data_IF_928346868428
#
_entry.id   IF_928346868428
#
_cell.length_a   1.000
_cell.length_b   1.000
_cell.length_c   1.000
_cell.angle_alpha   90.00
_cell.angle_beta   90.00
_cell.angle_gamma   90.00
#
_symmetry.space_group_name_H-M   'P 1'
#
loop_
_entity.id
_entity.type
_entity.pdbx_description
1 polymer ?
#
# COMPACT_ATOMS: atom_id res chain seq x y z
N UNK A 1 0.69 49.06 8.72
CA UNK A 1 2.16 48.13 8.62
C UNK A 1 2.35 47.35 7.78
N UNK A 2 3.17 46.99 6.86
CA UNK A 2 3.32 46.16 5.80
C UNK A 2 3.45 44.60 6.64
N UNK A 3 2.14 43.86 6.04
CA UNK A 3 2.47 42.50 5.82
C UNK A 3 3.40 41.53 5.13
N UNK A 4 4.27 42.09 4.13
CA UNK A 4 5.45 41.93 3.09
C UNK A 4 6.83 41.53 3.93
N UNK A 5 7.11 41.33 5.53
CA UNK A 5 8.04 40.83 5.92
C UNK A 5 8.13 39.27 6.36
N UNK A 6 6.68 38.73 6.33
CA UNK A 6 6.17 37.55 7.26
C UNK A 6 6.14 36.11 6.04
N UNK A 7 6.42 36.61 4.65
CA UNK A 7 5.65 35.38 3.91
C UNK A 7 7.56 35.32 3.09
N UNK A 8 8.27 35.65 3.52
CA UNK A 8 9.60 35.49 2.38
C UNK A 8 10.26 34.39 3.71
N UNK A 9 10.34 34.64 5.14
CA UNK A 9 11.56 33.90 5.78
C UNK A 9 10.48 32.31 5.85
N UNK A 10 9.30 32.61 5.68
CA UNK A 10 8.08 31.03 6.38
C UNK A 10 8.50 30.40 4.41
N UNK A 11 8.75 31.16 3.50
CA UNK A 11 9.38 30.50 2.32
C UNK A 11 10.64 30.08 2.38
N UNK A 12 11.25 30.69 3.02
CA UNK A 12 13.01 30.27 2.85
C UNK A 12 13.14 29.22 3.98
N UNK A 13 12.01 28.56 5.14
CA UNK A 13 12.28 27.38 6.41
C UNK A 13 11.54 26.73 5.02
N UNK A 14 10.62 26.66 4.48
CA UNK A 14 10.28 25.39 3.56
C UNK A 14 11.49 25.04 2.25
N UNK A 15 12.12 25.82 2.18
CA UNK A 15 13.31 25.61 1.18
C UNK A 15 14.34 24.76 2.16
N UNK A 16 14.94 25.15 3.35
CA UNK A 16 16.29 24.36 3.84
C UNK A 16 15.52 23.18 4.59
N UNK A 17 14.17 22.95 5.17
CA UNK A 17 13.59 21.49 6.15
C UNK A 17 13.65 20.82 5.09
N UNK A 18 14.09 20.56 3.44
CA UNK A 18 13.88 19.22 2.39
C UNK A 18 14.95 18.36 2.86
N UNK A 19 15.85 18.49 3.13
CA UNK A 19 17.00 17.47 2.94
C UNK A 19 16.87 16.18 3.84
N UNK A 20 16.35 15.15 3.46
CA UNK A 20 16.53 13.84 2.66
C UNK A 20 15.65 12.90 2.96
N UNK A 21 15.81 12.08 1.48
CA UNK A 21 15.16 10.79 1.39
C UNK A 21 13.96 11.35 0.33
N UNK A 22 14.47 11.30 -1.02
CA UNK A 22 13.51 10.07 -2.31
C UNK A 22 12.01 10.89 -2.37
N UNK A 23 11.46 12.09 -2.51
CA UNK A 23 10.33 11.85 -3.72
C UNK A 23 10.24 13.35 -4.23
N UNK A 24 11.22 12.80 -5.56
CA UNK A 24 11.31 13.86 -6.37
C UNK A 24 10.06 14.55 -6.59
N UNK A 25 8.95 13.87 -6.70
CA UNK A 25 7.46 14.06 -7.69
C UNK A 25 6.85 14.78 -6.36
N UNK A 26 6.58 15.00 -5.52
CA UNK A 26 6.59 15.81 -4.11
C UNK A 26 7.17 17.22 -4.21
N UNK A 27 8.19 17.27 -4.36
CA UNK A 27 9.31 18.47 -4.21
C UNK A 27 9.29 19.19 -6.10
N UNK A 28 8.18 18.69 -6.82
CA UNK A 28 8.52 19.28 -7.85
C UNK A 28 7.03 19.59 -8.09
N UNK A 29 5.93 18.56 -7.25
CA UNK A 29 4.45 19.55 -6.67
C UNK A 29 4.79 20.93 -5.76
N UNK A 30 5.48 21.03 -4.95
CA UNK A 30 5.58 21.85 -3.98
C UNK A 30 6.14 23.13 -4.66
N UNK A 31 6.79 23.07 -5.38
CA UNK A 31 7.97 24.10 -6.31
C UNK A 31 6.57 24.57 -7.92
N UNK A 32 5.58 23.63 -7.75
CA UNK A 32 4.57 24.33 -8.66
C UNK A 32 3.87 25.14 -8.14
N UNK A 33 3.10 24.72 -6.80
CA UNK A 33 2.32 24.97 -5.78
C UNK A 33 2.97 26.92 -5.68
N UNK A 34 4.28 26.64 -5.00
CA UNK A 34 5.17 27.71 -4.52
C UNK A 34 5.06 28.45 -5.72
N UNK A 35 5.36 28.31 -7.08
CA UNK A 35 5.50 29.53 -8.55
C UNK A 35 3.58 29.75 -8.34
N UNK A 36 2.83 29.37 -8.38
CA UNK A 36 1.63 29.43 -8.25
C UNK A 36 1.16 30.50 -7.01
N UNK A 37 1.84 30.23 -6.30
CA UNK A 37 1.57 31.35 -4.77
C UNK A 37 2.07 32.31 -5.09
N UNK A 38 3.36 32.53 -5.88
CA UNK A 38 4.08 34.27 -5.87
C UNK A 38 3.23 34.78 -7.32
N UNK A 39 2.80 33.88 -8.28
CA UNK A 39 2.12 34.35 -9.52
C UNK A 39 0.94 35.19 -8.96
N UNK A 40 -0.02 34.48 -8.05
CA UNK A 40 -0.84 35.42 -7.10
C UNK A 40 -1.13 35.89 -6.05
N UNK A 41 0.40 36.11 -5.52
CA UNK A 41 0.17 37.42 -5.07
C UNK A 41 1.20 38.95 -5.89
N UNK A 42 2.10 38.27 -7.18
CA UNK A 42 2.10 39.74 -8.15
C UNK A 42 0.71 40.32 -8.54
N UNK A 43 -0.40 39.47 -8.61
CA UNK A 43 -1.52 39.64 -9.45
C UNK A 43 -2.03 40.68 -8.36
N UNK A 44 -2.26 40.21 -7.19
CA UNK A 44 -2.81 40.77 -5.95
C UNK A 44 -1.93 42.52 -5.68
N UNK A 45 -0.49 42.14 -5.94
CA UNK A 45 0.06 43.71 -5.67
C UNK A 45 -0.62 44.65 -7.00
N UNK A 46 -0.87 43.85 -8.41
CA UNK A 46 -1.28 44.98 -9.16
C UNK A 46 -2.82 45.59 -9.03
N UNK A 47 -3.59 44.34 -8.52
CA UNK A 47 -5.18 44.45 -8.51
C UNK A 47 -5.04 45.66 -7.05
N UNK A 48 -3.89 45.18 -6.05
CA UNK A 48 -4.19 46.59 -5.42
C UNK A 48 -3.53 47.82 -5.86
N UNK A 49 -2.78 48.15 -6.41
CA UNK A 49 -2.41 49.08 -7.33
C UNK A 49 -4.00 49.61 -8.31
N UNK A 50 -4.60 49.17 -8.67
CA UNK A 50 -5.68 49.54 -9.70
C UNK A 50 -7.07 49.83 -8.40
N UNK A 51 -6.83 48.84 -6.93
CA UNK A 51 -8.42 49.65 -6.35
C UNK A 51 -7.99 50.55 -5.45
N UNK A 52 -7.24 51.37 -5.31
CA UNK A 52 -6.97 52.40 -5.18
C UNK A 52 -7.46 53.26 -5.75
N UNK A 53 -7.95 52.95 -7.34
CA UNK A 53 -8.96 53.73 -8.38
C UNK A 53 -10.45 53.64 -8.01
N UNK A 54 -10.74 52.42 -7.98
CA UNK A 54 -12.24 51.61 -7.62
C UNK A 54 -12.72 51.48 -6.68
N UNK A 55 -13.42 51.77 -5.66
CA UNK A 55 -14.36 51.22 -4.76
C UNK A 55 -14.73 50.07 -4.84
N UNK A 56 -15.21 49.35 -5.46
CA UNK A 56 -16.05 48.10 -6.30
C UNK A 56 -14.95 46.83 -5.89
N UNK A 57 -13.74 46.98 -5.60
CA UNK A 57 -12.88 45.76 -6.07
C UNK A 57 -12.56 45.67 -4.72
N UNK A 58 -12.71 46.51 -3.67
CA UNK A 58 -12.09 46.27 -1.84
C UNK A 58 -13.50 45.08 -1.55
N UNK A 59 -14.67 44.87 -1.83
CA UNK A 59 -15.16 43.49 -1.29
C UNK A 59 -14.62 41.94 -1.29
N UNK A 60 -14.14 42.15 -3.02
CA UNK A 60 -13.48 40.86 -3.62
C UNK A 60 -11.88 40.71 -3.02
N UNK A 61 -10.98 41.48 -3.04
CA UNK A 61 -10.30 41.35 -2.11
C UNK A 61 -10.00 41.27 -0.81
N UNK A 62 -11.15 41.39 -0.05
CA UNK A 62 -11.23 40.95 1.10
C UNK A 62 -11.64 39.31 1.48
N UNK A 63 -12.46 38.96 0.38
CA UNK A 63 -12.53 37.41 0.21
C UNK A 63 -11.46 36.47 -0.05
N UNK A 64 -10.61 36.86 -1.30
CA UNK A 64 -9.14 36.37 -1.61
C UNK A 64 -8.41 36.65 -0.16
N UNK A 65 -8.12 37.44 0.10
CA UNK A 65 -7.60 37.51 1.51
C UNK A 65 -7.53 36.32 2.46
N UNK A 66 -9.41 36.35 2.71
CA UNK A 66 -9.73 35.33 3.77
C UNK A 66 -9.45 34.12 3.29
N UNK A 67 -9.21 33.79 1.68
CA UNK A 67 -9.44 32.44 1.22
C UNK A 67 -7.81 32.26 1.34
N UNK A 68 -6.74 33.19 1.28
CA UNK A 68 -5.34 33.03 1.79
C UNK A 68 -4.94 32.69 2.81
N UNK A 69 -5.31 33.46 3.61
CA UNK A 69 -5.56 32.99 5.20
C UNK A 69 -6.04 31.71 5.85
N UNK A 70 -6.86 30.96 5.40
CA UNK A 70 -7.89 29.83 4.75
C UNK A 70 -6.85 28.54 4.71
N UNK A 71 -6.18 28.77 3.48
CA UNK A 71 -4.84 28.19 2.30
C UNK A 71 -4.21 27.88 3.65
N UNK A 72 -3.42 29.10 4.03
CA UNK A 72 -2.25 29.17 5.15
C UNK A 72 -2.82 28.55 6.25
N UNK A 73 -3.47 28.52 6.92
CA UNK A 73 -4.23 27.76 7.58
C UNK A 73 -3.91 26.07 7.56
N UNK A 74 -4.38 25.95 6.40
CA UNK A 74 -4.68 24.35 6.24
C UNK A 74 -3.16 23.51 5.75
N UNK A 75 -2.41 24.76 4.74
CA UNK A 75 -0.79 24.60 4.80
C UNK A 75 -0.09 23.97 6.16
N UNK A 76 -0.34 24.71 7.30
CA UNK A 76 0.26 24.77 8.46
C UNK A 76 -0.15 23.21 9.43
N UNK A 77 -1.91 23.27 9.15
CA UNK A 77 -2.28 21.71 9.61
C UNK A 77 -1.62 20.49 8.87
N UNK A 78 -1.52 20.74 7.46
CA UNK A 78 -0.68 19.68 6.67
C UNK A 78 0.74 19.48 6.96
N UNK A 79 1.21 20.84 7.69
CA UNK A 79 2.60 20.59 8.50
C UNK A 79 2.99 19.70 9.28
N UNK A 80 2.33 20.72 10.18
CA UNK A 80 2.05 19.58 11.70
C UNK A 80 1.32 18.36 11.85
N UNK A 81 1.10 17.51 10.55
CA UNK A 81 0.44 16.41 10.74
C UNK A 81 1.79 15.59 9.41
N UNK A 82 2.43 16.31 8.80
CA UNK A 82 3.82 16.20 8.81
C UNK A 82 4.75 15.59 9.42
N UNK A 83 4.93 16.66 10.79
CA UNK A 83 6.05 16.62 11.33
C UNK A 83 5.98 15.11 12.09
N UNK A 84 4.91 14.01 12.34
CA UNK A 84 5.49 13.01 12.63
C UNK A 84 4.55 12.27 11.38
N UNK A 85 5.47 11.67 10.46
CA UNK A 85 5.14 10.57 10.14
C UNK A 85 4.77 8.98 10.82
N UNK A 86 3.74 8.43 10.75
CA UNK A 86 3.28 7.14 11.77
C UNK A 86 4.31 6.40 11.65
N UNK A 87 5.05 6.59 13.03
CA UNK A 87 6.27 5.75 13.36
C UNK A 87 6.17 4.41 13.01
N UNK A 88 6.03 3.61 12.10
CA UNK A 88 6.11 2.13 11.76
C UNK A 88 6.62 1.55 12.54
N UNK A 89 6.91 1.04 13.52
CA UNK A 89 8.23 0.33 15.19
C UNK A 89 7.25 0.49 16.15
N UNK A 90 8.13 -0.06 17.13
CA UNK A 90 8.12 0.06 18.47
C UNK A 90 8.65 1.00 18.74
N UNK A 91 7.41 1.56 19.64
CA UNK A 91 7.83 3.35 20.67
C UNK A 91 8.80 2.63 21.96
N UNK A 92 9.63 4.09 22.16
CA UNK A 92 10.91 3.50 22.78
C UNK A 92 10.74 2.71 24.51
N UNK A 93 9.35 3.13 24.86
CA UNK A 93 8.63 1.99 25.60
C UNK A 93 9.07 0.54 25.44
N UNK A 94 8.65 0.44 24.65
CA UNK A 94 8.54 -1.34 23.61
C UNK A 94 10.53 -1.36 23.52
N UNK A 95 10.72 -0.52 22.84
CA UNK A 95 12.51 -1.45 22.69
C UNK A 95 13.32 -1.20 23.64
N UNK A 96 13.12 -0.88 24.94
CA UNK A 96 13.50 -0.68 26.29
C UNK A 96 13.17 -2.25 27.41
N UNK A 97 11.53 -2.45 27.04
CA UNK A 97 10.67 -4.23 27.24
C UNK A 97 12.26 -5.24 26.60
N UNK A 98 11.76 -5.04 24.77
CA UNK A 98 12.46 -6.04 24.38
C UNK A 98 14.01 -5.99 24.44
N UNK A 99 14.56 -4.69 24.58
CA UNK A 99 16.18 -5.34 24.81
C UNK A 99 16.08 -5.91 25.89
N UNK A 100 15.34 -5.72 27.63
CA UNK A 100 15.57 -6.80 28.63
C UNK A 100 15.27 -8.16 28.80
N UNK A 101 14.77 -8.74 27.36
CA UNK A 101 14.82 -10.22 27.14
C UNK A 101 15.86 -10.98 27.16
N UNK A 102 15.89 -11.82 28.17
CA UNK A 102 17.40 -12.32 27.96
C UNK A 102 17.59 -13.91 27.14
N UNK A 103 18.82 -14.03 26.36
CA UNK A 103 18.73 -14.69 25.58
C UNK A 103 18.59 -16.34 25.78
N UNK A 104 18.13 -16.82 24.79
CA UNK A 104 18.15 -18.48 25.31
C UNK A 104 19.32 -19.14 25.44
N UNK A 105 18.97 -20.14 26.17
CA UNK A 105 20.57 -20.72 26.18
C UNK A 105 21.19 -21.61 25.06
N UNK A 106 22.32 -22.57 24.83
CA UNK A 106 22.62 -22.80 23.70
C UNK A 106 21.79 -23.99 23.55
N UNK A 107 21.02 -24.66 24.39
CA UNK A 107 20.02 -25.64 23.89
C UNK A 107 19.00 -25.89 25.10
N UNK A 108 18.31 -24.64 24.60
CA UNK A 108 17.26 -24.32 25.20
C UNK A 108 16.41 -25.67 24.64
N UNK A 109 15.58 -25.55 26.53
CA UNK A 109 14.31 -27.06 26.40
C UNK A 109 12.66 -26.20 25.83
N UNK A 110 12.05 -26.85 25.19
CA UNK A 110 10.70 -26.39 24.65
C UNK A 110 9.56 -25.26 25.83
N UNK A 111 10.22 -25.62 26.72
CA UNK A 111 9.52 -25.06 27.92
C UNK A 111 10.04 -23.44 27.98
N UNK A 112 11.55 -23.27 27.48
CA UNK A 112 11.99 -21.77 27.44
C UNK A 112 11.95 -21.53 26.72
N UNK A 113 11.96 -21.81 25.81
CA UNK A 113 11.17 -21.70 24.12
C UNK A 113 9.98 -20.66 24.53
N UNK A 114 8.53 -21.85 24.32
CA UNK A 114 7.51 -21.11 24.92
C UNK A 114 7.56 -19.90 25.71
N UNK A 115 8.15 -19.69 26.69
CA UNK A 115 8.17 -18.51 27.72
C UNK A 115 9.06 -17.45 27.16
N UNK A 116 10.34 -18.02 26.53
CA UNK A 116 10.68 -16.21 25.64
C UNK A 116 9.85 -16.39 24.56
N UNK A 117 9.05 -16.62 23.80
CA UNK A 117 8.09 -16.31 22.52
C UNK A 117 6.94 -15.26 23.62
N UNK A 118 6.32 -16.15 24.61
CA UNK A 118 5.40 -15.26 25.67
C UNK A 118 6.19 -14.18 26.06
N UNK A 119 7.47 -13.72 26.43
CA UNK A 119 8.15 -12.48 26.88
C UNK A 119 8.01 -11.68 25.87
N UNK A 120 8.80 -12.13 24.43
CA UNK A 120 8.62 -11.08 23.00
C UNK A 120 6.73 -10.78 23.15
N UNK A 121 6.08 -11.32 23.15
CA UNK A 121 4.40 -11.00 22.75
C UNK A 121 4.18 -9.74 24.33
N UNK A 122 4.17 -10.27 25.06
CA UNK A 122 3.64 -9.83 25.96
C UNK A 122 4.90 -7.94 26.42
N UNK A 123 6.32 -8.26 25.78
CA UNK A 123 7.18 -6.96 25.44
C UNK A 123 6.26 -5.98 24.66
N UNK A 124 5.85 -6.39 23.49
CA UNK A 124 5.42 -6.03 22.12
C UNK A 124 3.61 -5.61 21.92
N UNK A 125 2.69 -6.14 23.45
CA UNK A 125 1.35 -5.81 23.45
C UNK A 125 1.44 -3.93 23.13
N UNK A 126 0.45 -3.96 22.67
CA UNK A 126 0.35 -2.45 21.94
C UNK A 126 1.11 -1.74 20.99
N UNK A 127 1.68 -2.28 19.73
CA UNK A 127 2.60 -1.71 19.49
C UNK A 127 1.97 -1.16 18.48
N UNK A 128 1.97 -0.21 17.85
CA UNK A 128 1.42 0.47 16.01
C UNK A 128 1.72 -0.35 15.08
N UNK A 129 1.39 -1.20 14.76
CA UNK A 129 2.10 -1.61 12.99
C UNK A 129 3.02 -2.81 13.41
N UNK A 130 3.37 -3.10 11.67
CA UNK A 130 4.47 -3.86 11.65
C UNK A 130 5.56 -3.59 10.83
N UNK A 131 6.50 -3.91 11.01
CA UNK A 131 7.55 -4.49 10.30
C UNK A 131 8.48 -5.23 10.09
N UNK A 132 9.13 -5.53 9.02
CA UNK A 132 9.92 -6.74 9.03
C UNK A 132 11.22 -6.55 9.70
N UNK A 133 11.52 -5.38 9.96
CA UNK A 133 12.88 -4.66 10.76
C UNK A 133 12.90 -4.59 11.89
N UNK A 134 12.05 -4.98 12.58
CA UNK A 134 11.28 -5.03 14.07
C UNK A 134 12.21 -5.96 14.90
N UNK A 135 12.63 -5.15 15.91
CA UNK A 135 13.90 -5.85 17.02
C UNK A 135 12.97 -7.48 17.51
N UNK A 136 11.45 -7.66 17.16
CA UNK A 136 10.74 -8.97 17.77
C UNK A 136 11.39 -10.10 16.75
N UNK A 137 11.25 -9.14 15.40
CA UNK A 137 11.42 -10.35 14.22
C UNK A 137 13.08 -10.91 14.71
N UNK A 138 14.18 -10.09 14.99
CA UNK A 138 15.51 -10.48 15.38
C UNK A 138 15.30 -11.25 16.67
N UNK A 139 14.47 -11.12 17.56
CA UNK A 139 14.33 -11.82 18.79
C UNK A 139 13.59 -13.32 18.54
N UNK A 140 13.07 -13.31 17.51
CA UNK A 140 12.30 -14.61 17.06
C UNK A 140 13.50 -15.58 16.71
N UNK A 141 14.01 -14.84 15.62
CA UNK A 141 14.89 -15.98 14.73
C UNK A 141 16.11 -16.01 15.66
N UNK A 142 16.34 -15.99 16.93
CA UNK A 142 17.21 -16.85 17.51
C UNK A 142 16.32 -17.65 18.31
N UNK A 143 15.31 -18.47 18.23
CA UNK A 143 15.12 -19.49 18.30
C UNK A 143 15.51 -20.77 17.53
N UNK A 144 16.28 -20.28 16.27
CA UNK A 144 16.18 -21.38 15.11
C UNK A 144 15.45 -22.43 14.35
N UNK A 145 15.95 -22.71 13.74
CA UNK A 145 15.40 -24.45 13.38
C UNK A 145 15.31 -25.24 14.09
N UNK A 146 14.37 -26.21 14.25
CA UNK A 146 13.57 -27.57 14.90
C UNK A 146 12.93 -27.32 15.66
N UNK A 147 12.40 -26.46 15.97
CA UNK A 147 11.42 -26.15 17.12
C UNK A 147 9.72 -25.69 16.08
N UNK A 148 9.80 -25.83 15.18
CA UNK A 148 8.10 -25.16 14.16
C UNK A 148 7.37 -26.23 15.07
N UNK A 149 7.49 -27.06 15.97
CA UNK A 149 6.06 -27.44 16.06
C UNK A 149 5.42 -26.72 17.63
N UNK A 150 6.33 -26.17 18.23
CA UNK A 150 6.57 -25.21 19.29
C UNK A 150 5.40 -23.92 18.85
N UNK A 151 5.75 -23.69 17.44
CA UNK A 151 5.53 -22.35 17.22
C UNK A 151 3.97 -21.92 16.40
N UNK A 152 3.60 -23.29 16.05
CA UNK A 152 1.97 -23.43 15.87
C UNK A 152 1.04 -22.65 16.86
N UNK A 153 1.34 -22.79 17.85
CA UNK A 153 0.53 -22.12 18.84
C UNK A 153 -0.20 -20.07 18.74
N UNK A 154 1.09 -20.07 18.35
CA UNK A 154 1.53 -18.67 18.46
C UNK A 154 0.97 -17.86 16.74
N UNK A 155 1.17 -18.73 15.86
CA UNK A 155 0.99 -18.64 14.20
C UNK A 155 -0.10 -18.06 13.78
N UNK A 156 -1.25 -18.27 14.95
CA UNK A 156 -2.54 -18.02 15.01
C UNK A 156 -3.21 -16.87 15.61
N UNK A 157 -3.82 -16.05 14.88
CA UNK A 157 -4.21 -14.97 15.86
C UNK A 157 -5.10 -15.00 16.92
N UNK A 158 -4.69 -14.72 17.73
CA UNK A 158 -5.47 -14.76 19.22
C UNK A 158 -6.20 -13.13 19.41
N UNK A 159 -6.68 -12.26 18.70
CA UNK A 159 -7.15 -11.11 18.67
C UNK A 159 -6.15 -10.05 19.45
N UNK A 160 -5.39 -10.23 20.24
CA UNK A 160 -3.86 -9.58 21.20
C UNK A 160 -2.86 -9.27 20.82
N UNK A 161 -2.73 -10.29 19.80
CA UNK A 161 -0.92 -10.54 19.44
C UNK A 161 -1.19 -10.71 17.99
N UNK A 162 -0.35 -9.74 16.95
CA UNK A 162 -0.46 -10.08 15.78
C UNK A 162 0.54 -11.17 15.62
N UNK A 163 0.79 -12.32 14.90
CA UNK A 163 1.51 -13.44 14.16
C UNK A 163 2.34 -13.06 13.44
N UNK A 164 2.84 -11.52 12.84
CA UNK A 164 3.11 -10.99 12.06
C UNK A 164 4.74 -10.88 11.64
N UNK A 165 5.40 -10.65 12.90
CA UNK A 165 6.46 -10.85 13.46
C UNK A 165 7.51 -12.27 13.55
N UNK A 166 6.76 -13.01 14.19
CA UNK A 166 6.89 -14.72 14.24
C UNK A 166 6.92 -15.02 12.52
N UNK A 167 5.56 -14.88 11.96
CA UNK A 167 6.09 -15.18 10.74
C UNK A 167 6.78 -14.63 10.18
N UNK A 168 7.00 -13.21 9.94
CA UNK A 168 8.45 -12.31 9.20
C UNK A 168 9.75 -13.20 9.46
N UNK A 169 9.50 -13.87 10.79
CA UNK A 169 10.91 -14.64 11.19
C UNK A 169 11.02 -16.03 10.80
N UNK A 170 9.89 -16.48 10.14
CA UNK A 170 10.08 -18.36 9.62
C UNK A 170 10.99 -18.39 8.50
N UNK A 171 11.44 -18.08 7.55
CA UNK A 171 12.50 -17.97 7.06
C UNK A 171 13.91 -18.63 8.17
N UNK A 172 14.40 -18.29 8.87
CA UNK A 172 15.37 -18.86 10.02
C UNK A 172 14.79 -19.63 11.15
N UNK A 173 13.30 -20.20 11.55
CA UNK A 173 13.28 -20.30 12.39
C UNK A 173 12.50 -22.28 11.31
N UNK A 174 12.47 -22.34 10.43
CA UNK A 174 12.22 -23.59 9.36
C UNK A 174 13.87 -24.07 8.94
N UNK A 175 13.77 -25.33 9.08
CA UNK A 175 15.23 -25.90 8.84
C UNK A 175 15.04 -27.55 8.02
N UNK A 176 15.69 -27.74 7.99
CA UNK A 176 15.65 -29.24 7.03
C UNK A 176 15.04 -30.24 8.19
N UNK A 177 14.96 -30.32 9.43
CA UNK A 177 14.60 -31.03 10.06
C UNK A 177 13.04 -30.92 10.48
N UNK A 178 12.74 -29.59 9.97
CA UNK A 178 11.16 -29.52 10.04
C UNK A 178 10.18 -29.41 8.31
N UNK A 179 11.00 -30.13 7.51
CA UNK A 179 10.68 -30.35 6.27
C UNK A 179 9.60 -31.07 6.34
N UNK A 180 9.21 -32.39 6.77
CA UNK A 180 7.65 -33.10 6.72
C UNK A 180 6.88 -32.00 7.30
N UNK A 181 7.55 -31.70 8.72
CA UNK A 181 6.05 -30.95 9.52
C UNK A 181 5.77 -29.80 8.44
N UNK A 182 6.41 -29.01 8.05
CA UNK A 182 5.95 -27.98 6.69
C UNK A 182 5.33 -28.21 5.87
N UNK A 183 5.47 -29.74 5.48
CA UNK A 183 4.61 -30.16 4.49
C UNK A 183 3.36 -30.53 4.48
N UNK A 184 3.62 -31.33 5.31
CA UNK A 184 2.15 -32.02 6.72
C UNK A 184 1.20 -30.34 7.28
N UNK A 185 1.83 -29.23 7.24
CA UNK A 185 1.15 -28.40 8.02
C UNK A 185 0.54 -26.93 6.76
N UNK A 186 1.45 -27.64 5.84
CA UNK A 186 1.40 -26.03 4.75
C UNK A 186 -0.21 -25.74 4.56
N UNK A 187 -1.28 -26.27 4.29
CA UNK A 187 -2.60 -26.50 3.99
C UNK A 187 -3.13 -25.87 5.69
N UNK A 188 -2.93 -25.80 6.47
CA UNK A 188 -3.28 -25.12 7.75
C UNK A 188 -2.81 -23.99 8.11
N UNK A 189 -1.58 -24.02 7.69
CA UNK A 189 -0.72 -22.79 8.05
C UNK A 189 0.31 -22.13 6.94
N UNK A 190 -0.39 -21.57 5.95
CA UNK A 190 0.16 -21.22 4.81
C UNK A 190 1.39 -20.28 4.52
N UNK A 191 1.67 -19.74 5.60
CA UNK A 191 2.49 -18.96 6.13
C UNK A 191 3.70 -19.43 6.31
N UNK A 192 4.02 -20.81 6.05
CA UNK A 192 5.23 -21.37 6.09
C UNK A 192 5.73 -21.75 4.79
N UNK A 193 5.28 -21.13 3.75
CA UNK A 193 5.06 -20.97 2.25
C UNK A 193 6.69 -20.17 2.82
N UNK A 194 7.14 -19.14 3.21
CA UNK A 194 7.97 -18.41 3.02
C UNK A 194 9.59 -19.24 3.82
N UNK A 195 9.05 -20.29 4.71
CA UNK A 195 10.28 -21.55 5.27
C UNK A 195 10.43 -22.25 3.49
N UNK A 196 9.33 -22.72 3.27
CA UNK A 196 9.79 -23.41 1.77
C UNK A 196 10.46 -22.76 0.91
N UNK A 197 10.30 -21.47 0.82
CA UNK A 197 10.87 -20.58 -0.07
C UNK A 197 12.59 -20.40 0.10
N UNK A 198 12.65 -19.77 1.37
CA UNK A 198 14.07 -19.44 2.05
C UNK A 198 14.85 -20.93 2.26
N UNK A 199 14.49 -22.15 2.03
CA UNK A 199 15.06 -23.54 1.98
C UNK A 199 15.40 -24.06 1.11
N UNK A 200 14.47 -23.50 -0.06
CA UNK A 200 14.61 -24.05 -1.63
C UNK A 200 13.62 -25.06 -2.13
N UNK A 201 13.16 -25.75 -1.24
CA UNK A 201 11.91 -26.41 -1.69
C UNK A 201 10.97 -26.45 -2.38
N UNK A 202 10.55 -25.31 -3.05
CA UNK A 202 9.83 -25.35 -3.98
C UNK A 202 9.57 -26.16 -4.62
N UNK A 203 10.36 -26.74 -5.44
CA UNK A 203 10.44 -27.92 -6.75
C UNK A 203 9.59 -29.16 -5.84
N UNK A 204 10.43 -29.41 -4.52
CA UNK A 204 9.85 -30.68 -3.77
C UNK A 204 8.88 -30.70 -3.42
N UNK A 205 8.18 -29.59 -2.79
CA UNK A 205 6.84 -29.14 -2.55
C UNK A 205 5.74 -28.45 -3.51
N UNK A 206 6.04 -28.46 -4.39
CA UNK A 206 5.47 -28.23 -5.78
C UNK A 206 4.14 -28.37 -6.11
N UNK A 207 3.82 -30.12 -5.68
CA UNK A 207 2.34 -30.31 -5.49
C UNK A 207 1.73 -29.48 -4.40
N UNK A 208 2.15 -29.84 -3.45
CA UNK A 208 1.08 -29.24 -1.99
C UNK A 208 1.15 -27.68 -2.15
N UNK A 209 1.87 -26.98 -2.93
CA UNK A 209 1.72 -25.56 -3.04
C UNK A 209 1.05 -25.10 -3.81
N UNK A 210 0.68 -26.36 -5.17
CA UNK A 210 -0.48 -26.15 -6.38
C UNK A 210 -1.72 -26.55 -5.67
N UNK A 211 -1.90 -27.78 -4.82
CA UNK A 211 -3.07 -28.07 -4.36
C UNK A 211 -3.40 -27.06 -3.12
N UNK A 212 -2.87 -25.76 -2.71
CA UNK A 212 -2.99 -24.89 -1.74
C UNK A 212 -3.23 -23.76 -3.03
N UNK A 213 -3.06 -23.54 -3.55
CA UNK A 213 -3.43 -22.26 -4.64
C UNK A 213 -4.81 -22.92 -5.49
N UNK A 214 -5.03 -24.03 -5.48
CA UNK A 214 -5.93 -24.50 -6.20
C UNK A 214 -7.69 -24.32 -5.11
N UNK A 215 -7.14 -24.35 -3.85
CA UNK A 215 -8.37 -23.37 -3.23
C UNK A 215 -8.26 -21.71 -2.72
N UNK A 216 -9.22 -21.41 -4.02
CA UNK A 216 -9.15 -19.93 -4.00
C UNK A 216 -10.18 -19.14 -3.10
N UNK A 217 -10.64 -19.47 -2.52
CA UNK A 217 -11.84 -18.91 -1.62
C UNK A 217 -11.12 -18.88 -0.13
N UNK A 218 -10.42 -19.75 0.05
CA UNK A 218 -9.69 -19.68 1.55
C UNK A 218 -8.80 -18.99 1.82
N UNK A 219 -8.63 -17.64 2.12
CA UNK A 219 -8.34 -16.64 2.86
C UNK A 219 -6.75 -16.18 3.08
N UNK A 220 -5.91 -15.46 2.85
CA UNK A 220 -4.45 -14.99 3.15
C UNK A 220 -3.45 -16.30 2.71
N UNK A 221 -3.41 -16.73 1.50
CA UNK A 221 -2.25 -17.45 0.62
C UNK A 221 -1.02 -16.57 0.57
N UNK A 222 -0.22 -16.34 1.38
CA UNK A 222 1.13 -16.04 1.21
C UNK A 222 1.33 -16.12 -0.51
N UNK A 223 0.54 -15.59 -1.24
CA UNK A 223 0.94 -15.74 -2.45
C UNK A 223 2.17 -14.57 -3.13
N UNK A 224 2.45 -13.56 -2.30
CA UNK A 224 3.33 -12.61 -2.65
C UNK A 224 4.53 -13.27 -2.62
N UNK A 225 5.00 -13.97 -1.75
CA UNK A 225 6.20 -14.74 -1.80
C UNK A 225 6.32 -15.69 -2.72
N UNK A 226 5.38 -16.48 -3.94
CA UNK A 226 5.19 -16.63 -4.87
C UNK A 226 5.94 -16.60 -5.72
N UNK A 227 5.16 -15.35 -6.07
CA UNK A 227 5.06 -14.00 -7.17
C UNK A 227 6.38 -14.42 -8.11
N UNK A 228 7.52 -14.26 -7.25
CA UNK A 228 8.98 -14.35 -7.68
C UNK A 228 9.31 -16.06 -8.26
N UNK A 229 8.71 -16.42 -7.92
CA UNK A 229 9.08 -18.49 -7.96
C UNK A 229 7.77 -19.08 -8.98
N UNK A 230 6.39 -18.31 -9.89
CA UNK A 230 5.63 -18.43 -10.89
C UNK A 230 6.39 -20.05 -11.70
N UNK A 231 7.58 -18.97 -12.68
CA UNK A 231 8.30 -19.72 -13.30
C UNK A 231 9.03 -21.52 -12.66
N UNK A 232 9.24 -21.44 -11.71
CA UNK A 232 9.77 -22.38 -10.98
C UNK A 232 8.77 -23.47 -11.00
N UNK A 233 7.17 -23.04 -10.62
CA UNK A 233 6.05 -23.31 -10.22
C UNK A 233 4.82 -24.42 -11.20
N UNK A 234 5.34 -23.50 -12.42
CA UNK A 234 4.68 -23.78 -14.41
C UNK A 234 5.28 -24.76 -14.92
N UNK A 235 5.40 -26.04 -14.95
CA UNK A 235 5.93 -26.61 -15.85
C UNK A 235 4.99 -27.64 -16.72
N UNK A 236 3.55 -27.62 -16.63
CA UNK A 236 2.55 -28.46 -17.31
C UNK A 236 1.51 -27.39 -17.56
N UNK A 237 0.50 -27.31 -18.56
CA UNK A 237 -0.91 -26.56 -18.49
C UNK A 237 -1.23 -26.24 -17.60
N UNK A 238 -1.73 -27.86 -16.70
CA UNK A 238 -2.27 -28.06 -15.38
C UNK A 238 -1.57 -27.32 -14.58
N UNK A 239 -0.51 -26.93 -14.65
CA UNK A 239 -0.27 -26.11 -13.15
C UNK A 239 -0.47 -24.41 -13.56
N UNK A 240 -0.11 -24.59 -14.71
CA UNK A 240 -0.70 -22.71 -15.12
C UNK A 240 -2.25 -22.75 -15.13
N UNK A 241 -2.63 -23.19 -15.43
CA UNK A 241 -4.27 -23.00 -15.28
C UNK A 241 -4.39 -22.97 -13.76
N UNK A 242 -3.63 -23.68 -12.78
CA UNK A 242 -3.96 -23.62 -11.15
C UNK A 242 -3.72 -22.14 -11.26
N UNK A 243 -2.76 -21.52 -11.33
CA UNK A 243 -1.83 -20.33 -10.88
C UNK A 243 -3.16 -19.39 -11.53
N UNK A 244 -3.42 -19.18 -12.65
CA UNK A 244 -4.37 -18.43 -13.41
C UNK A 244 -5.56 -18.44 -12.70
N UNK A 245 -6.39 -19.64 -12.38
CA UNK A 245 -7.59 -19.56 -11.59
C UNK A 245 -7.02 -18.98 -10.25
N UNK A 246 -6.05 -19.33 -9.39
CA UNK A 246 -5.44 -18.52 -8.28
C UNK A 246 -5.48 -17.13 -8.72
N UNK A 247 -5.19 -16.52 -9.42
CA UNK A 247 -4.99 -15.27 -9.80
C UNK A 247 -6.10 -14.20 -10.05
N UNK A 248 -7.84 -15.07 -10.61
CA UNK A 248 -8.42 -14.75 -10.79
C UNK A 248 -9.85 -14.77 -9.51
N UNK A 249 -9.18 -15.41 -8.81
CA UNK A 249 -10.61 -16.18 -8.07
C UNK A 249 -9.92 -16.08 -6.49
N UNK A 250 -8.71 -16.36 -6.02
CA UNK A 250 -8.15 -15.63 -4.88
C UNK A 250 -8.09 -13.93 -4.51
N UNK A 251 -8.04 -14.00 -3.20
CA UNK A 251 -8.66 -12.89 -2.56
C UNK A 251 -7.29 -11.98 -3.14
N UNK A 252 -6.00 -12.64 -2.52
CA UNK A 252 -4.62 -12.04 -3.12
C UNK A 252 -4.09 -12.42 -4.43
N UNK A 253 -4.66 -12.92 -5.26
CA UNK A 253 -4.57 -13.82 -6.82
C UNK A 253 -3.51 -12.32 -7.34
N UNK A 254 -4.40 -10.86 -7.10
CA UNK A 254 -3.58 -9.88 -7.84
C UNK A 254 -1.85 -10.28 -7.49
N UNK A 255 -1.09 -10.52 -6.72
CA UNK A 255 -0.44 -10.46 -6.37
C UNK A 255 0.91 -11.61 -7.59
N UNK A 256 -0.11 -12.19 -7.95
CA UNK A 256 0.74 -13.11 -8.99
C UNK A 256 0.82 -12.76 -10.83
N UNK A 257 0.76 -11.50 -10.48
CA UNK A 257 0.25 -10.63 -12.02
C UNK A 257 1.96 -10.88 -12.44
N UNK A 258 2.49 -10.20 -11.90
CA UNK A 258 3.95 -9.56 -12.48
C UNK A 258 5.11 -11.19 -12.86
N UNK A 259 4.69 -12.38 -11.30
CA UNK A 259 5.31 -13.71 -12.50
C UNK A 259 4.28 -14.31 -13.59
N UNK A 260 2.97 -14.20 -13.97
CA UNK A 260 2.68 -14.56 -14.68
C UNK A 260 2.98 -13.81 -16.17
N UNK A 261 3.39 -12.46 -15.95
CA UNK A 261 3.57 -11.78 -17.19
C UNK A 261 5.08 -12.05 -17.69
N UNK A 262 5.85 -12.87 -16.86
CA UNK A 262 7.08 -13.57 -17.42
C UNK A 262 6.95 -15.10 -17.77
N UNK A 263 6.18 -15.10 -17.85
CA UNK A 263 5.93 -16.88 -18.60
C UNK A 263 5.16 -16.75 -20.45
N UNK A 264 5.84 -17.35 -20.96
CA UNK A 264 5.84 -17.42 -22.45
C UNK A 264 3.98 -18.21 -22.16
N UNK A 265 3.57 -16.94 -23.52
CA UNK A 265 1.94 -17.68 -24.06
C UNK A 265 0.50 -17.63 -22.90
N UNK A 266 1.23 -16.40 -21.97
CA UNK A 266 0.04 -16.14 -21.12
C UNK A 266 -0.63 -15.16 -21.70
N UNK A 267 -1.55 -14.97 -21.99
CA UNK A 267 -2.32 -14.16 -22.23
C UNK A 267 -3.02 -13.09 -21.48
N UNK A 268 -2.08 -12.16 -21.16
CA UNK A 268 -2.11 -10.90 -19.84
C UNK A 268 -3.52 -10.48 -19.73
N UNK A 269 -3.58 -9.80 -21.32
CA UNK A 269 -5.06 -9.16 -21.43
C UNK A 269 -6.26 -9.89 -21.25
N UNK A 270 -6.32 -11.35 -21.63
CA UNK A 270 -7.83 -11.52 -21.03
C UNK A 270 -7.76 -12.17 -19.84
N UNK A 271 -6.63 -12.21 -19.07
CA UNK A 271 -6.58 -12.83 -17.76
C UNK A 271 -7.05 -11.30 -16.83
N UNK A 272 -6.11 -10.04 -17.49
CA UNK A 272 -6.70 -9.28 -16.51
C UNK A 272 -8.28 -8.67 -16.55
N UNK A 273 -8.94 -8.69 -17.74
CA UNK A 273 -10.32 -8.45 -18.08
C UNK A 273 -11.03 -10.00 -17.25
N UNK A 274 -10.47 -10.80 -16.98
CA UNK A 274 -11.18 -11.89 -16.36
C UNK A 274 -11.20 -11.66 -14.69
N UNK A 275 -9.93 -11.27 -14.22
CA UNK A 275 -10.45 -11.35 -12.90
C UNK A 275 -11.03 -10.10 -12.28
N UNK A 276 -11.17 -9.12 -13.35
CA UNK A 276 -12.12 -7.53 -13.04
C UNK A 276 -13.05 -8.02 -13.23
N UNK A 277 -13.86 -8.87 -14.33
CA UNK A 277 -15.28 -9.51 -14.33
C UNK A 277 -15.58 -10.06 -13.25
N UNK A 278 -14.38 -11.14 -13.08
CA UNK A 278 -14.72 -11.75 -11.61
C UNK A 278 -15.21 -11.29 -10.17
N UNK A 279 -14.08 -10.02 -10.14
CA UNK A 279 -13.84 -9.30 -8.78
C UNK A 279 -15.46 -8.46 -8.97
N UNK A 280 -16.26 -7.44 -9.71
CA UNK A 280 -17.13 -7.20 -10.08
C UNK A 280 -18.59 -8.35 -9.61
N UNK A 281 -18.24 -9.21 -10.08
CA UNK A 281 -20.04 -10.34 -8.99
C UNK A 281 -19.45 -10.75 -7.96
N UNK A 282 -18.10 -10.72 -7.30
CA UNK A 282 -18.02 -11.31 -6.48
C UNK A 282 -16.58 -10.37 -5.57
N UNK A 283 -17.61 -9.04 -5.20
CA UNK A 283 -16.17 -8.45 -4.54
C UNK A 283 -15.46 -8.67 -3.45
N UNK A 284 -14.45 -8.83 -3.56
CA UNK A 284 -13.17 -8.64 -2.65
C UNK A 284 -13.03 -7.66 -1.72
N UNK A 285 -12.02 -7.57 -0.56
CA UNK A 285 -11.40 -6.20 -0.10
C UNK A 285 -10.90 -5.64 -0.98
N UNK A 286 -11.16 -3.89 -0.61
CA UNK A 286 -10.69 -2.75 -0.68
C UNK A 286 -9.79 -2.60 -1.60
N UNK A 287 -8.42 -3.13 -0.78
CA UNK A 287 -7.64 -3.09 -1.93
C UNK A 287 -6.88 -4.27 -2.80
N UNK A 288 -7.72 -5.56 -2.81
CA UNK A 288 -7.72 -6.12 -4.04
C UNK A 288 -8.80 -5.83 -5.16
N UNK A 289 -9.37 -5.03 -4.76
CA UNK A 289 -10.34 -4.46 -5.82
C UNK A 289 -9.59 -3.59 -6.52
N UNK A 290 -9.15 -2.01 -5.81
CA UNK A 290 -8.35 -1.73 -6.27
C UNK A 290 -6.94 -1.35 -7.50
N UNK A 291 -6.23 -2.99 -7.05
CA UNK A 291 -5.24 -3.50 -7.48
C UNK A 291 -6.22 -4.39 -9.08
N UNK A 292 -6.91 -4.95 -9.05
CA UNK A 292 -7.63 -5.73 -10.14
C UNK A 292 -7.60 -4.18 -11.29
N UNK A 293 -8.94 -3.36 -10.76
CA UNK A 293 -8.98 -2.05 -11.61
C UNK A 293 -7.47 -1.31 -11.92
N UNK A 294 -6.47 -1.53 -11.22
CA UNK A 294 -4.77 -0.50 -11.80
C UNK A 294 -5.06 -1.44 -12.65
N UNK A 295 -4.79 -3.25 -12.76
CA UNK A 295 -4.34 -4.03 -13.50
C UNK A 295 -5.09 -4.24 -14.98
N UNK A 296 -6.21 -3.99 -14.79
CA UNK A 296 -6.75 -4.00 -15.90
C UNK A 296 -6.96 -2.50 -16.94
N UNK A 297 -6.71 -1.66 -16.26
CA UNK A 297 -6.70 -0.14 -17.49
C UNK A 297 -5.36 -0.18 -17.45
N UNK A 298 -4.24 -1.19 -17.01
CA UNK A 298 -3.09 -0.95 -17.53
C UNK A 298 -2.39 -2.16 -18.47
N UNK A 299 -3.38 -2.97 -18.13
CA UNK A 299 -2.39 -4.70 -18.91
C UNK A 299 -3.68 -5.03 -20.11
N UNK A 300 -5.37 -4.64 -19.59
CA UNK A 300 -6.53 -5.07 -20.19
C UNK A 300 -6.96 -4.53 -21.31
N UNK A 301 -6.38 -3.15 -21.28
CA UNK A 301 -6.89 -2.47 -22.45
C UNK A 301 -7.40 -1.20 -21.99
N UNK A 302 -8.39 -0.27 -22.95
CA UNK A 302 -9.65 0.44 -22.13
C UNK A 302 -10.77 -0.08 -21.57
N UNK A 303 -10.75 0.15 -20.23
CA UNK A 303 -11.64 -0.27 -19.35
C UNK A 303 -12.53 1.15 -18.51
N UNK A 304 -13.52 1.70 -18.97
CA UNK A 304 -14.05 2.89 -18.32
C UNK A 304 -14.92 2.07 -16.93
N UNK A 305 -15.19 1.10 -16.68
CA UNK A 305 -16.05 0.80 -15.67
C UNK A 305 -14.86 0.30 -14.03
N UNK A 306 -13.59 0.10 -14.36
CA UNK A 306 -12.70 0.78 -13.48
C UNK A 306 -12.58 1.71 -13.24
N UNK A 307 -12.26 2.89 -14.27
CA UNK A 307 -11.76 4.05 -14.01
C UNK A 307 -12.51 4.65 -13.12
N UNK A 308 -13.89 4.47 -13.35
CA UNK A 308 -15.25 5.21 -12.82
C UNK A 308 -15.39 4.23 -11.29
N UNK A 309 -15.20 3.19 -11.26
CA UNK A 309 -14.47 2.58 -9.72
C UNK A 309 -13.29 3.16 -9.01
N UNK A 310 -12.61 3.45 -9.72
CA UNK A 310 -11.46 3.93 -8.94
C UNK A 310 -11.89 5.65 -8.63
N UNK A 311 -12.41 6.17 -9.22
CA UNK A 311 -12.86 8.01 -8.92
C UNK A 311 -14.24 7.80 -8.12
N UNK A 312 -15.00 6.80 -7.85
CA UNK A 312 -15.95 6.76 -6.99
C UNK A 312 -14.94 6.57 -5.77
N UNK A 313 -13.60 5.72 -5.88
CA UNK A 313 -13.22 5.14 -4.78
C UNK A 313 -12.62 6.22 -3.73
N UNK A 314 -11.68 7.44 -4.52
CA UNK A 314 -11.03 8.57 -4.13
C UNK A 314 -12.51 9.29 -3.48
N UNK A 315 -13.92 9.33 -3.71
CA UNK A 315 -14.65 10.15 -3.27
C UNK A 315 -15.16 9.62 -1.95
N UNK A 316 -15.03 8.07 -1.02
CA UNK A 316 -15.17 8.04 -0.14
C UNK A 316 -13.72 8.38 0.85
N UNK A 317 -14.42 9.34 2.14
CA UNK A 317 -13.38 9.62 2.85
C UNK A 317 -13.14 9.46 3.91
N UNK A 318 -13.59 7.91 4.89
CA UNK A 318 -13.81 7.89 5.63
C UNK A 318 -12.80 6.69 6.29
N UNK A 319 -11.99 6.38 5.90
CA UNK A 319 -10.97 5.34 5.80
C UNK A 319 -9.35 6.11 6.07
N UNK A 320 -8.69 6.38 7.01
CA UNK A 320 -7.34 6.93 7.31
C UNK A 320 -6.31 6.19 6.51
N UNK A 321 -6.72 4.58 6.78
CA UNK A 321 -5.66 3.61 6.55
C UNK A 321 -5.94 3.49 4.71
N UNK A 322 -6.94 3.90 4.07
CA UNK A 322 -7.07 3.37 3.05
C UNK A 322 -6.58 4.84 2.36
N UNK A 323 -6.35 5.94 2.52
CA UNK A 323 -6.76 7.06 1.97
C UNK A 323 -4.87 7.64 1.69
N UNK A 324 -4.02 6.77 2.65
CA UNK A 324 -2.83 6.84 1.86
C UNK A 324 -2.57 5.95 0.50
N UNK A 325 -3.37 4.55 0.33
CA UNK A 325 -3.00 3.78 -1.00
C UNK A 325 -3.75 4.84 -2.00
N UNK A 326 -5.11 5.09 -1.73
CA UNK A 326 -5.46 5.91 -2.71
C UNK A 326 -5.13 7.50 -3.09
N UNK A 327 -4.47 8.08 -2.49
CA UNK A 327 -3.31 9.16 -2.92
C UNK A 327 -2.58 8.61 -3.20
N UNK A 328 -1.55 7.82 -2.75
CA UNK A 328 0.00 7.78 -3.65
C UNK A 328 -0.39 6.78 -4.49
N UNK A 329 -1.06 6.14 -4.61
CA UNK A 329 -1.02 5.11 -6.20
C UNK A 329 -2.19 5.43 -6.96
N UNK A 330 -3.68 5.33 -6.69
CA UNK A 330 -4.29 5.82 -7.60
C UNK A 330 -4.76 6.61 -8.25
N UNK A 331 -4.61 8.43 -7.55
CA UNK A 331 -4.62 9.87 -7.97
C UNK A 331 -2.90 9.91 -8.80
N UNK A 332 -1.84 9.41 -8.82
CA UNK A 332 -1.04 9.33 -9.86
C UNK A 332 -1.27 8.74 -11.27
N UNK A 333 -1.64 7.54 -10.82
CA UNK A 333 -2.17 6.40 -12.04
C UNK A 333 -3.04 7.35 -13.10
N UNK A 334 -4.29 7.44 -12.01
CA UNK A 334 -5.36 8.22 -12.76
C UNK A 334 -4.90 9.40 -13.65
N UNK A 335 -4.35 10.45 -12.87
CA UNK A 335 -3.92 11.74 -13.41
C UNK A 335 -2.95 11.67 -15.03
N UNK A 336 -2.44 10.01 -15.06
CA UNK A 336 -1.59 10.44 -15.85
C UNK A 336 -2.42 9.51 -16.93
N UNK A 337 -3.33 8.84 -16.60
CA UNK A 337 -4.40 8.06 -17.59
C UNK A 337 -5.55 9.27 -17.99
N UNK A 338 -5.71 9.80 -17.56
CA UNK A 338 -6.81 10.92 -18.12
C UNK A 338 -6.57 12.47 -18.28
N UNK A 339 -7.52 12.87 -19.17
CA UNK A 339 -7.24 14.08 -19.81
C UNK A 339 -8.00 14.77 -19.33
N UNK A 340 -8.77 14.87 -18.07
CA UNK A 340 -9.17 15.77 -16.84
C UNK A 340 -9.04 15.56 -15.58
N UNK A 341 -9.32 17.21 -14.96
CA UNK A 341 -8.65 17.12 -13.85
C UNK A 341 -8.99 16.03 -12.48
N UNK A 342 -7.82 15.14 -11.24
CA UNK A 342 -8.25 14.52 -10.32
C UNK A 342 -8.55 15.25 -9.31
N UNK A 343 -9.41 15.93 -8.78
CA UNK A 343 -9.86 17.13 -7.75
C UNK A 343 -9.67 16.01 -6.97
N UNK A 344 -9.48 16.71 -5.58
CA UNK A 344 -10.24 16.77 -4.12
C UNK A 344 -11.34 16.24 -3.95
N UNK A 345 -11.60 15.13 -3.08
CA UNK A 345 -12.69 14.32 -2.64
C UNK A 345 -14.31 15.05 -2.76
N UNK A 346 -14.33 16.35 -2.43
CA UNK A 346 -15.54 16.99 -2.42
C UNK A 346 -15.69 17.53 -4.12
N UNK A 347 -15.05 18.42 -4.79
CA UNK A 347 -15.01 18.94 -5.90
C UNK A 347 -14.86 17.63 -7.11
N UNK A 348 -14.30 16.25 -6.30
CA UNK A 348 -14.34 15.27 -7.59
C UNK A 348 -16.03 14.58 -7.17
N UNK A 349 -16.58 15.04 -6.59
CA UNK A 349 -18.37 14.42 -6.29
C UNK A 349 -18.89 15.53 -7.26
N UNK A 350 -18.48 16.17 -7.07
CA UNK A 350 -19.83 17.15 -8.13
C UNK A 350 -18.57 17.14 -8.83
N UNK A 351 -17.72 17.13 -9.43
CA UNK A 351 -17.75 16.51 -11.37
C UNK A 351 -18.01 15.38 -11.12
N UNK A 352 -17.80 14.01 -10.53
CA UNK A 352 -18.26 12.97 -11.36
C UNK A 352 -19.78 13.12 -11.56
N UNK A 353 -20.65 13.39 -10.69
CA UNK A 353 -21.75 13.37 -10.90
C UNK A 353 -22.10 13.93 -12.53
N UNK A 354 -21.39 15.38 -13.10
CA UNK A 354 -22.05 15.80 -13.90
C UNK A 354 -21.06 15.46 -15.14
N UNK A 355 -20.29 14.58 -15.04
CA UNK A 355 -19.34 13.78 -16.05
C UNK A 355 -19.03 12.46 -16.40
N UNK A 356 -19.54 11.99 -15.34
CA UNK A 356 -19.21 9.97 -15.27
C UNK A 356 -19.76 9.30 -16.86
N UNK A 357 -21.01 10.17 -17.01
CA UNK A 357 -21.55 9.17 -18.31
C UNK A 357 -20.55 9.83 -19.60
N UNK A 358 -20.43 11.18 -19.67
CA UNK A 358 -19.18 10.97 -19.97
C UNK A 358 -17.94 10.94 -20.28
N UNK A 359 -17.25 9.86 -19.73
CA UNK A 359 -16.05 9.75 -19.75
C UNK A 359 -16.14 8.65 -20.92
N UNK A 360 -15.09 8.79 -21.76
CA UNK A 360 -14.43 7.94 -23.18
C UNK A 360 -13.20 7.37 -23.26
N UNK A 361 -12.72 6.23 -23.87
CA UNK A 361 -11.15 6.45 -23.97
C UNK A 361 -10.89 7.15 -25.29
N UNK A 362 -9.98 8.03 -25.69
CA UNK A 362 -9.41 8.55 -26.86
C UNK A 362 -8.26 7.82 -27.34
N UNK A 363 -8.96 6.46 -27.84
CA UNK A 363 -7.07 5.95 -28.77
C UNK A 363 -5.96 6.82 -29.09
N UNK A 364 -6.68 7.86 -29.88
CA UNK A 364 -5.67 8.42 -30.45
C UNK A 364 -4.43 9.41 -29.47
N UNK A 365 -4.82 9.67 -28.28
CA UNK A 365 -4.37 10.32 -27.36
C UNK A 365 -3.63 9.05 -26.17
N UNK A 366 -3.97 7.93 -26.43
CA UNK A 366 -3.86 7.48 -25.19
C UNK A 366 -4.55 7.39 -24.21
N UNK A 367 -5.43 8.20 -23.42
CA UNK A 367 -5.79 8.73 -22.37
C UNK A 367 -7.85 8.56 -22.21
N UNK A 368 -8.38 8.76 -21.51
CA UNK A 368 -9.85 8.92 -20.95
C UNK A 368 -9.86 10.24 -21.15
N UNK A 369 -10.94 10.70 -21.79
CA UNK A 369 -11.26 12.22 -21.97
C UNK A 369 -12.73 11.85 -21.71
N UNK A 370 -13.23 13.32 -21.66
CA UNK A 370 -14.49 13.53 -21.43
C UNK A 370 -14.93 13.65 -23.38
N UNK A 371 -16.24 13.30 -23.15
CA UNK A 371 -16.57 13.59 -24.52
C UNK A 371 -17.43 14.64 -24.71
N UNK A 372 -17.29 15.12 -25.83
CA UNK A 372 -17.83 16.72 -26.18
C UNK A 372 -19.22 16.50 -26.38
#
# INVERSE_FOLDING_TARGET
MPRKSLILPVLALVLLSGCRTGNVALEKQNAEILAELKRINARLDDVEKQSKQNAEIRPELKKINANLDRLEKQMKQIQINRATPPVFGPTPAIRNKLSKIRPLPANPTDQQIIDYIRQIREASEGQPGYSSHDPQVALYERIGPGHLHLLFHFLKNDGHHSPLHLMAALPKLVGEADKELVRRSLKQYPMLIRGVVSNGWLKEMKKDILALLAQPKEANLPVYELSKYIGDLVQSPDDLKIITDAYIYNRNGFVLLDGLKKLPGVDIRQLVNQAWAEAQKNPVYENAMISRALNVIRDGGPNIEAVKYLLKLLMISDNPGSQNYRTHVVVPFLSARCDFPIYDPTRLREWYDKNADRIVYDPAKGKYVLKK
#
